data_IF_341334823343
#
_entry.id   IF_341334823343
#
_cell.length_a   1.000
_cell.length_b   1.000
_cell.length_c   1.000
_cell.angle_alpha   90.00
_cell.angle_beta   90.00
_cell.angle_gamma   90.00
#
_symmetry.space_group_name_H-M   'P 1'
#
loop_
_entity.id
_entity.type
_entity.pdbx_description
1 polymer ?
#
# COMPACT_ATOMS: atom_id res chain seq x y z
N UNK A 1 -21.85 2.32 -6.11
CA UNK A 1 -21.48 2.90 -7.48
C UNK A 1 -22.16 2.48 -8.75
N UNK A 2 -23.07 3.34 -9.09
CA UNK A 2 -23.44 2.69 -10.79
C UNK A 2 -23.05 3.21 -11.64
N UNK A 3 -22.41 2.93 -12.41
CA UNK A 3 -22.22 3.20 -13.90
C UNK A 3 -23.17 3.49 -15.19
N UNK A 4 -23.14 4.16 -15.60
CA UNK A 4 -24.55 4.31 -16.88
C UNK A 4 -23.56 4.42 -18.43
N UNK A 5 -23.58 3.77 -18.95
CA UNK A 5 -23.51 4.06 -20.32
C UNK A 5 -24.07 4.66 -21.81
N UNK A 6 -24.11 5.70 -21.96
CA UNK A 6 -24.95 6.64 -22.56
C UNK A 6 -24.90 6.20 -24.11
N UNK A 7 -25.64 6.45 -24.88
CA UNK A 7 -25.73 6.11 -26.70
C UNK A 7 -25.35 8.23 -26.55
N UNK A 8 -25.49 8.28 -28.33
CA UNK A 8 -25.37 9.64 -28.74
C UNK A 8 -26.66 10.41 -28.34
N UNK A 9 -27.96 9.68 -28.30
CA UNK A 9 -29.32 9.97 -28.46
C UNK A 9 -29.78 10.57 -26.42
N UNK A 10 -28.53 10.29 -25.95
CA UNK A 10 -28.65 9.58 -24.30
C UNK A 10 -28.87 8.86 -23.76
N UNK A 11 -29.77 7.75 -24.09
CA UNK A 11 -30.38 6.78 -23.71
C UNK A 11 -29.28 6.28 -23.02
N UNK A 12 -29.51 5.44 -22.25
CA UNK A 12 -28.89 4.50 -21.39
C UNK A 12 -28.81 3.06 -22.38
N UNK A 13 -27.39 2.51 -22.54
CA UNK A 13 -27.06 1.46 -23.23
C UNK A 13 -26.43 0.00 -22.19
N UNK A 14 -26.21 0.76 -21.32
CA UNK A 14 -25.63 -0.72 -20.49
C UNK A 14 -25.32 0.15 -18.97
N UNK A 15 -25.60 -0.82 -17.54
CA UNK A 15 -25.20 -0.28 -16.58
C UNK A 15 -24.94 -0.95 -15.60
N UNK A 16 -23.97 -0.68 -14.70
CA UNK A 16 -22.87 -1.20 -13.97
C UNK A 16 -22.73 -0.46 -12.55
N UNK A 17 -23.33 -1.72 -11.49
CA UNK A 17 -23.26 -1.70 -10.13
C UNK A 17 -22.33 -2.14 -9.30
N UNK A 18 -21.61 -1.10 -9.14
CA UNK A 18 -20.32 -1.95 -8.03
C UNK A 18 -20.09 -1.34 -6.38
N UNK A 19 -19.83 -2.11 -5.58
CA UNK A 19 -19.78 -2.36 -4.29
C UNK A 19 -18.20 -2.44 -3.64
N UNK A 20 -17.38 -0.95 -3.06
CA UNK A 20 -16.52 -1.30 -2.62
C UNK A 20 -17.03 -2.02 -1.55
N UNK A 21 -15.91 -2.84 -1.14
CA UNK A 21 -16.28 -3.93 0.20
C UNK A 21 -14.93 -3.49 1.24
N UNK A 22 -14.34 -2.93 0.92
CA UNK A 22 -12.76 -2.71 1.54
C UNK A 22 -11.33 -3.04 0.87
N UNK A 23 -10.25 -2.58 1.29
CA UNK A 23 -8.86 -3.05 1.02
C UNK A 23 -8.82 -3.12 -0.55
N UNK A 24 -9.43 -2.23 -1.40
CA UNK A 24 -9.67 -2.30 -2.60
C UNK A 24 -10.72 -2.57 -3.57
N UNK A 25 -11.17 -3.85 -2.62
CA UNK A 25 -11.89 -4.74 -3.41
C UNK A 25 -13.54 -4.65 -4.02
N UNK A 26 -13.72 -4.88 -4.80
CA UNK A 26 -15.01 -4.73 -5.37
C UNK A 26 -16.06 -5.56 -5.67
N UNK A 27 -17.40 -5.62 -5.19
CA UNK A 27 -18.36 -6.80 -5.48
C UNK A 27 -19.55 -6.30 -6.53
N UNK A 28 -19.78 -6.86 -7.72
CA UNK A 28 -21.16 -7.13 -8.12
C UNK A 28 -21.91 -7.29 -7.77
N UNK A 29 -22.97 -6.98 -7.82
CA UNK A 29 -24.44 -6.72 -7.77
C UNK A 29 -24.68 -8.30 -8.74
N UNK A 30 -25.45 -9.62 -8.09
CA UNK A 30 -25.60 -10.78 -8.34
C UNK A 30 -24.54 -12.11 -8.75
N UNK A 31 -23.09 -11.10 -8.60
CA UNK A 31 -21.69 -12.10 -9.12
C UNK A 31 -21.63 -12.61 -7.29
N UNK A 32 -21.66 -13.78 -7.35
CA UNK A 32 -21.39 -14.76 -6.05
C UNK A 32 -19.78 -14.90 -5.93
N UNK A 33 -18.65 -14.52 -4.79
CA UNK A 33 -17.99 -14.31 -4.76
C UNK A 33 -17.56 -15.81 -4.69
N UNK A 34 -16.71 -16.29 -6.17
CA UNK A 34 -15.74 -17.45 -5.76
C UNK A 34 -15.21 -17.91 -5.03
N UNK A 35 -15.37 -18.90 -4.39
CA UNK A 35 -14.54 -19.20 -3.08
C UNK A 35 -13.33 -18.93 -3.66
N UNK A 36 -12.66 -18.39 -2.98
CA UNK A 36 -10.74 -18.32 -2.87
C UNK A 36 -10.23 -19.49 -1.80
N UNK A 37 -10.08 -20.20 -2.66
CA UNK A 37 -9.00 -21.04 -2.38
C UNK A 37 -8.31 -20.85 -0.82
N UNK A 38 -8.25 -21.84 0.23
CA UNK A 38 -7.72 -21.44 1.55
C UNK A 38 -6.73 -21.72 0.85
N UNK A 39 -6.04 -21.30 1.21
CA UNK A 39 -4.42 -21.43 0.78
C UNK A 39 -3.29 -22.28 2.20
N UNK A 40 -3.67 -20.77 3.25
CA UNK A 40 -3.19 -21.16 4.48
C UNK A 40 -3.88 -22.06 5.64
N UNK A 41 -3.21 -23.19 6.31
CA UNK A 41 -3.89 -24.05 6.97
C UNK A 41 -4.25 -23.31 8.39
N UNK A 42 -3.32 -22.39 8.88
CA UNK A 42 -3.60 -21.83 10.33
C UNK A 42 -4.19 -20.68 10.32
N UNK A 43 -5.24 -19.94 10.83
CA UNK A 43 -5.60 -19.08 10.57
C UNK A 43 -5.73 -18.13 12.18
N UNK A 44 -4.89 -18.63 12.44
CA UNK A 44 -4.51 -17.68 13.84
C UNK A 44 -3.06 -17.50 14.22
N UNK A 45 -2.62 -16.28 14.07
CA UNK A 45 -1.15 -15.95 14.81
C UNK A 45 -0.13 -16.97 15.63
N UNK A 46 -1.37 -16.99 16.59
CA UNK A 46 -0.64 -18.22 17.95
C UNK A 46 -0.42 -19.48 16.96
N UNK A 47 -1.25 -19.82 16.65
CA UNK A 47 -1.05 -21.46 15.46
C UNK A 47 0.74 -20.93 14.97
N UNK A 48 0.84 -19.96 13.96
CA UNK A 48 2.10 -19.72 12.88
C UNK A 48 2.80 -19.48 13.88
N UNK A 49 2.77 -18.49 15.39
CA UNK A 49 4.33 -19.23 16.20
C UNK A 49 4.43 -20.09 16.54
N UNK A 50 3.47 -21.19 17.13
CA UNK A 50 3.94 -22.20 17.58
C UNK A 50 4.71 -23.20 16.45
N UNK A 51 3.83 -23.09 15.67
CA UNK A 51 4.39 -23.60 14.19
C UNK A 51 6.44 -23.34 14.24
N UNK A 52 6.52 -21.68 14.20
CA UNK A 52 7.87 -20.96 13.90
C UNK A 52 8.60 -21.67 15.64
N UNK A 53 8.10 -22.11 16.59
CA UNK A 53 9.14 -22.29 17.42
C UNK A 53 9.39 -23.91 17.27
N UNK A 54 8.33 -24.49 17.12
CA UNK A 54 8.64 -26.10 16.96
C UNK A 54 10.11 -26.46 16.03
N UNK A 55 9.29 -25.18 14.70
CA UNK A 55 10.32 -25.45 13.67
C UNK A 55 11.66 -25.23 13.24
N UNK A 56 11.93 -23.86 14.37
CA UNK A 56 12.89 -23.32 14.58
C UNK A 56 12.95 -21.81 12.80
N UNK A 57 11.36 -21.97 11.94
CA UNK A 57 11.78 -21.38 11.21
C UNK A 57 11.21 -19.97 11.15
N UNK A 58 10.78 -18.78 10.35
CA UNK A 58 10.19 -17.54 10.10
C UNK A 58 9.29 -18.07 9.71
N UNK A 59 8.43 -16.82 9.74
CA UNK A 59 7.07 -16.35 9.17
C UNK A 59 7.28 -16.53 7.83
N UNK A 60 8.35 -15.91 7.08
CA UNK A 60 8.43 -16.06 5.60
C UNK A 60 8.29 -17.43 5.06
N UNK A 61 9.06 -18.17 5.55
CA UNK A 61 9.16 -20.01 5.34
C UNK A 61 8.00 -20.08 5.12
N UNK A 62 6.76 -20.25 6.33
CA UNK A 62 5.87 -20.63 6.72
C UNK A 62 5.11 -19.77 5.09
N UNK A 63 4.99 -18.94 4.88
CA UNK A 63 4.49 -18.28 3.44
C UNK A 63 4.86 -19.06 2.65
N UNK A 64 6.14 -19.21 2.03
CA UNK A 64 6.95 -20.24 0.64
C UNK A 64 6.31 -21.38 0.84
N UNK A 65 6.01 -22.38 2.54
CA UNK A 65 5.19 -23.71 2.02
C UNK A 65 4.40 -23.47 1.90
N UNK A 66 3.48 -22.15 1.52
CA UNK A 66 1.72 -22.41 1.40
C UNK A 66 1.58 -22.12 -0.03
N UNK A 67 2.56 -20.94 -0.67
CA UNK A 67 2.50 -20.03 -1.21
C UNK A 67 2.82 -20.88 -2.75
N UNK A 68 2.46 -20.30 -3.73
CA UNK A 68 3.07 -20.91 -4.92
C UNK A 68 4.71 -20.06 -5.49
N UNK A 69 5.74 -20.29 -6.21
CA UNK A 69 6.83 -20.03 -6.39
C UNK A 69 6.24 -18.37 -7.01
N UNK A 70 5.31 -18.21 -7.52
CA UNK A 70 4.97 -16.52 -7.83
C UNK A 70 4.87 -15.62 -6.80
N UNK A 71 4.41 -16.20 -5.79
CA UNK A 71 4.48 -15.21 -4.51
C UNK A 71 5.57 -14.21 -4.37
N UNK A 72 6.88 -14.61 -4.68
CA UNK A 72 7.99 -13.79 -4.73
C UNK A 72 8.09 -12.74 -5.77
N UNK A 73 7.44 -13.28 -6.72
CA UNK A 73 7.65 -12.03 -7.93
C UNK A 73 6.59 -11.14 -7.99
N UNK A 74 5.19 -11.44 -7.50
CA UNK A 74 4.17 -11.03 -7.15
C UNK A 74 4.42 -9.69 -6.09
N UNK A 75 5.50 -10.53 -4.54
CA UNK A 75 5.94 -9.11 -3.58
C UNK A 75 6.80 -7.81 -3.94
N UNK A 76 7.72 -8.60 -5.20
CA UNK A 76 8.83 -7.58 -5.76
C UNK A 76 7.82 -6.20 -6.34
N UNK A 77 6.86 -6.82 -7.30
CA UNK A 77 6.13 -5.94 -8.21
C UNK A 77 5.29 -5.26 -6.95
N UNK A 78 4.74 -5.62 -5.64
CA UNK A 78 4.18 -4.97 -4.79
C UNK A 78 5.14 -4.14 -4.14
N UNK A 79 6.28 -4.24 -4.17
CA UNK A 79 7.62 -3.24 -2.97
C UNK A 79 7.47 -2.41 -4.27
N UNK A 80 7.92 -2.66 -5.38
CA UNK A 80 8.43 -1.52 -7.15
C UNK A 80 7.10 -0.86 -6.44
N UNK A 81 5.89 -0.52 -6.31
CA UNK A 81 4.49 0.19 -6.65
C UNK A 81 4.92 0.74 -5.41
N UNK A 82 4.88 0.50 -4.14
CA UNK A 82 5.09 0.78 -2.53
C UNK A 82 5.99 2.05 -2.85
N UNK A 83 7.76 1.65 -3.63
CA UNK A 83 8.85 2.80 -3.73
C UNK A 83 8.17 3.53 -4.25
N UNK A 84 7.58 3.28 -5.80
CA UNK A 84 7.37 4.63 -6.60
C UNK A 84 6.14 5.59 -6.38
N UNK A 85 5.23 5.08 -5.47
CA UNK A 85 4.35 6.12 -4.67
C UNK A 85 4.59 6.86 -4.09
N UNK A 86 6.23 6.79 -2.88
CA UNK A 86 6.69 7.62 -1.79
C UNK A 86 7.24 8.34 -3.05
N UNK A 87 8.01 7.82 -4.13
CA UNK A 87 8.83 8.45 -4.85
C UNK A 87 7.97 9.76 -5.58
N UNK A 88 6.75 9.10 -6.17
CA UNK A 88 5.68 10.19 -6.84
C UNK A 88 5.31 11.31 -6.03
N UNK A 89 5.07 10.86 -5.01
CA UNK A 89 4.40 11.64 -3.77
C UNK A 89 4.92 12.77 -3.45
N UNK A 90 6.35 12.48 -3.02
CA UNK A 90 7.95 13.69 -2.54
C UNK A 90 8.02 14.80 -3.35
N UNK A 91 7.47 14.34 -4.99
CA UNK A 91 7.93 14.96 -6.70
C UNK A 91 6.48 16.16 -6.29
N UNK A 92 5.71 15.77 -5.51
CA UNK A 92 4.08 16.58 -6.34
C UNK A 92 3.96 17.28 -5.29
N UNK A 93 3.74 18.64 -5.76
CA UNK A 93 3.21 19.71 -4.76
C UNK A 93 1.95 20.41 -5.60
N UNK A 94 1.14 21.35 -5.04
CA UNK A 94 0.02 21.73 -5.07
C UNK A 94 -0.56 21.26 -3.88
N UNK A 95 -2.47 21.10 -4.42
CA UNK A 95 -3.50 21.05 -3.93
C UNK A 95 -4.18 19.47 -4.45
N UNK A 96 -4.31 18.56 -2.71
CA UNK A 96 -5.50 17.57 -3.28
C UNK A 96 -6.84 17.93 -3.94
N UNK A 97 -6.97 17.26 -4.94
CA UNK A 97 -8.66 17.13 -5.35
C UNK A 97 -9.38 17.18 -4.47
N UNK A 98 -11.07 17.81 -4.40
CA UNK A 98 -11.86 17.88 -3.67
C UNK A 98 -12.20 19.09 -3.01
N UNK A 99 -13.37 19.34 -2.35
CA UNK A 99 -13.86 20.36 -1.80
C UNK A 99 -13.12 20.88 -0.63
N UNK A 100 -11.88 20.65 -0.05
CA UNK A 100 -11.47 21.12 0.99
C UNK A 100 -10.02 21.72 0.71
N UNK A 101 -9.17 21.70 -0.52
CA UNK A 101 -8.28 22.39 -1.10
C UNK A 101 -7.04 22.25 -0.02
N UNK A 102 -7.15 20.89 0.19
CA UNK A 102 -5.92 20.92 1.16
C UNK A 102 -4.41 20.45 0.59
N UNK A 103 -3.16 21.41 0.77
CA UNK A 103 -2.38 21.51 0.06
C UNK A 103 -1.67 20.20 0.80
N UNK A 104 -0.70 19.78 -0.35
CA UNK A 104 0.15 18.66 -0.53
C UNK A 104 1.46 19.05 0.30
N UNK A 105 2.17 18.45 1.25
CA UNK A 105 2.81 18.57 2.46
C UNK A 105 4.04 17.98 2.37
N UNK A 106 4.22 16.63 1.55
CA UNK A 106 4.94 15.27 2.15
C UNK A 106 6.47 16.01 1.63
N UNK A 107 6.72 16.72 0.36
CA UNK A 107 7.89 17.19 -0.14
C UNK A 107 8.39 18.50 1.06
N UNK A 108 7.46 19.12 1.33
CA UNK A 108 8.07 20.12 1.86
C UNK A 108 8.41 19.50 3.66
N UNK A 109 7.68 18.56 4.37
CA UNK A 109 8.04 17.79 5.17
C UNK A 109 9.27 16.79 5.27
N UNK A 110 9.86 16.75 3.93
CA UNK A 110 10.68 15.76 3.34
C UNK A 110 11.95 17.14 3.76
N UNK A 111 12.16 18.11 2.90
CA UNK A 111 12.74 18.81 2.99
C UNK A 111 13.50 19.37 4.37
N UNK A 112 12.27 20.00 5.26
CA UNK A 112 12.38 19.87 6.04
C UNK A 112 13.53 18.82 7.28
N UNK A 113 12.37 17.46 7.34
CA UNK A 113 13.11 16.51 7.71
C UNK A 113 14.65 16.30 7.38
N UNK A 114 15.24 16.62 5.90
CA UNK A 114 16.37 16.29 5.80
C UNK A 114 17.83 17.21 7.06
N UNK A 115 16.93 18.35 7.34
CA UNK A 115 17.75 19.28 7.93
C UNK A 115 17.71 19.17 9.64
N UNK A 116 17.26 18.18 9.76
CA UNK A 116 17.00 17.84 11.79
C UNK A 116 18.28 16.93 12.06
N UNK A 117 18.46 16.78 13.48
CA UNK A 117 19.25 15.59 13.67
C UNK A 117 18.67 14.73 13.55
N UNK A 118 19.64 13.27 14.32
CA UNK A 118 19.19 12.18 13.70
C UNK A 118 17.97 11.69 14.24
N UNK A 119 17.84 11.88 15.51
CA UNK A 119 16.19 11.27 15.86
C UNK A 119 15.02 11.70 15.24
N UNK A 120 15.23 13.13 15.36
CA UNK A 120 14.11 14.01 14.65
C UNK A 120 14.12 13.73 13.41
N UNK A 121 15.34 13.83 12.13
CA UNK A 121 15.39 12.85 10.72
C UNK A 121 14.78 12.01 11.00
N UNK A 122 15.09 10.86 11.61
CA UNK A 122 14.30 9.87 10.96
C UNK A 122 12.80 9.48 11.54
N UNK A 123 12.08 10.18 12.51
CA UNK A 123 10.74 10.32 12.42
C UNK A 123 10.36 11.06 11.74
N UNK A 124 11.23 12.38 10.95
CA UNK A 124 10.43 13.30 9.65
C UNK A 124 10.29 12.49 8.58
N UNK A 125 11.58 12.13 8.34
CA UNK A 125 11.35 11.36 6.73
C UNK A 125 10.51 10.10 7.14
N UNK A 126 10.39 9.06 7.85
CA UNK A 126 9.26 8.21 7.79
C UNK A 126 7.71 9.17 8.07
N UNK A 127 7.44 10.44 8.41
CA UNK A 127 6.29 10.69 8.41
C UNK A 127 6.23 11.03 6.95
N UNK A 128 6.96 12.35 5.99
CA UNK A 128 6.80 12.57 5.02
C UNK A 128 6.64 11.09 3.65
N UNK A 129 7.39 10.01 4.07
CA UNK A 129 7.03 8.83 3.40
C UNK A 129 5.41 8.78 3.32
N UNK A 130 4.80 8.63 4.80
CA UNK A 130 3.92 8.37 5.02
C UNK A 130 2.54 9.50 4.34
N UNK A 131 2.72 10.81 4.21
CA UNK A 131 2.07 11.96 3.70
C UNK A 131 2.46 11.48 2.37
N UNK A 132 3.52 11.44 1.69
CA UNK A 132 3.72 11.16 0.04
C UNK A 132 2.42 10.18 -0.44
N UNK A 133 2.26 9.05 0.16
CA UNK A 133 1.40 7.77 -0.57
C UNK A 133 -0.06 8.02 0.10
N UNK A 134 -0.28 8.82 1.27
CA UNK A 134 -1.47 9.26 1.20
C UNK A 134 -2.00 10.26 0.32
N UNK A 135 -1.17 11.29 0.22
CA UNK A 135 -0.91 12.42 -0.97
C UNK A 135 -1.77 11.76 -2.17
N UNK A 136 -1.15 10.98 -2.81
CA UNK A 136 -0.93 10.32 -3.68
C UNK A 136 -2.35 8.72 -4.16
N UNK A 137 -2.38 8.23 -2.84
CA UNK A 137 -4.11 8.03 -2.87
C UNK A 137 -5.21 8.99 -2.70
N UNK A 138 -5.30 9.91 -1.87
CA UNK A 138 -6.24 10.95 -2.48
C UNK A 138 -6.01 11.55 -3.37
N UNK A 139 -4.94 11.77 -4.93
CA UNK A 139 -4.86 12.04 -5.74
C UNK A 139 -5.43 11.37 -7.12
N UNK A 140 -5.61 9.80 -7.01
CA UNK A 140 -6.48 8.67 -7.53
C UNK A 140 -4.38 7.71 -8.39
N UNK A 141 -3.40 8.41 -7.62
CA UNK A 141 -2.26 7.63 -8.01
C UNK A 141 -2.36 6.27 -7.88
N UNK A 142 -1.37 5.69 -8.02
CA UNK A 142 -1.25 4.11 -8.28
C UNK A 142 -0.62 3.44 -7.06
N UNK A 143 -1.35 3.02 -5.99
CA UNK A 143 -0.78 2.93 -4.73
C UNK A 143 -1.01 1.72 -4.47
N UNK A 144 -0.48 0.60 -3.30
CA UNK A 144 -1.24 -0.65 -2.68
C UNK A 144 -1.99 -0.40 -1.94
N UNK A 145 -2.91 -0.77 -1.55
CA UNK A 145 -3.92 -0.86 -0.77
C UNK A 145 -4.31 -1.71 0.59
N UNK A 146 -3.45 -2.58 0.96
CA UNK A 146 -3.47 -3.50 1.89
C UNK A 146 -3.24 -2.53 2.76
N UNK A 147 -3.83 -3.31 4.46
CA UNK A 147 -5.48 -3.83 4.01
C UNK A 147 -6.29 -2.65 4.65
N UNK A 148 -6.01 -1.31 4.87
CA UNK A 148 -7.21 -0.41 5.03
C UNK A 148 -6.08 0.54 4.27
N UNK A 149 -7.36 2.00 3.90
CA UNK A 149 -6.46 3.09 3.11
C UNK A 149 -5.74 3.75 4.31
N UNK A 150 -5.52 4.35 5.81
CA UNK A 150 -4.41 3.87 6.60
C UNK A 150 -2.94 3.71 6.50
N UNK A 151 -3.11 2.33 6.29
CA UNK A 151 -2.23 1.40 5.96
C UNK A 151 -0.93 1.42 4.73
N UNK A 152 -1.74 1.68 3.71
CA UNK A 152 -1.44 1.93 2.60
C UNK A 152 -0.57 3.01 2.61
N UNK A 153 0.06 3.87 3.35
CA UNK A 153 0.98 5.16 4.01
C UNK A 153 2.12 4.93 5.10
N UNK A 154 1.41 4.00 6.13
CA UNK A 154 2.35 3.60 7.04
C UNK A 154 3.40 2.85 6.62
N UNK A 155 2.23 1.57 5.71
CA UNK A 155 3.57 0.40 5.89
C UNK A 155 4.40 0.38 4.52
N UNK A 156 4.26 0.92 3.43
CA UNK A 156 5.72 1.65 2.82
C UNK A 156 6.82 2.54 3.18
N UNK A 157 6.00 3.50 4.09
CA UNK A 157 6.78 4.42 4.75
C UNK A 157 8.18 3.63 5.78
N UNK A 158 7.99 2.64 6.32
CA UNK A 158 8.42 1.94 7.42
C UNK A 158 9.56 1.37 6.91
N UNK A 159 9.21 0.52 5.59
CA UNK A 159 9.69 -0.22 4.77
C UNK A 159 10.98 0.75 4.08
N UNK A 160 10.28 1.46 3.35
CA UNK A 160 11.66 2.50 2.82
C UNK A 160 12.30 3.11 3.26
N UNK A 161 12.23 3.10 4.76
CA UNK A 161 12.73 3.78 5.66
C UNK A 161 14.14 2.86 6.09
N UNK A 162 13.51 1.77 6.48
CA UNK A 162 14.42 0.51 7.14
C UNK A 162 15.36 0.80 5.63
N UNK A 163 15.45 0.13 5.27
CA UNK A 163 15.86 0.34 3.35
C UNK A 163 16.88 0.88 3.08
N UNK A 164 16.74 2.51 3.51
CA UNK A 164 17.49 3.15 3.44
C UNK A 164 18.44 3.08 4.46
N UNK A 165 18.16 3.21 5.69
CA UNK A 165 18.76 2.95 6.85
C UNK A 165 19.84 1.50 6.60
N UNK A 166 19.41 0.26 6.24
CA UNK A 166 20.44 -0.36 6.37
C UNK A 166 21.41 -0.11 4.43
N UNK A 167 20.91 0.16 3.73
CA UNK A 167 21.57 0.35 2.50
C UNK A 167 22.82 1.68 3.07
N UNK A 168 22.41 2.62 3.79
CA UNK A 168 23.28 3.41 4.09
C UNK A 168 24.65 2.93 5.07
N UNK A 169 24.25 1.87 6.22
CA UNK A 169 24.82 1.14 7.37
C UNK A 169 25.81 0.53 6.43
N UNK A 170 25.46 -0.68 5.33
CA UNK A 170 26.41 -1.04 4.64
C UNK A 170 27.29 -0.22 3.30
N UNK A 171 26.59 0.26 2.54
CA UNK A 171 27.65 1.23 2.10
C UNK A 171 28.74 2.49 2.66
N UNK A 172 28.31 2.67 4.15
CA UNK A 172 29.48 3.53 4.50
C UNK A 172 30.57 2.79 5.57
N UNK A 173 30.94 1.02 4.81
CA UNK A 173 32.52 1.11 5.25
C UNK A 173 33.68 0.90 4.11
#
# INVERSE_FOLDING_TARGET
MTFKSLNEKGKVTDEWTVFSVGGGALAEEGHDKGSTPEIYDMNRMSEILYWCERTGRNYWEYVQQCEDKDIWDYLAEVWKTMREAIERGLDQEGVLPGPLNLRRKASTYYIKAKGYKDNLRSRGLVFSYALAVSEENASGGKIVTAPTCGSCGVVPAVLYHLQKAVTSAICGF
#
